data_IF_645505409968
#
_entry.id   IF_645505409968
#
_cell.length_a   1.000
_cell.length_b   1.000
_cell.length_c   1.000
_cell.angle_alpha   90.00
_cell.angle_beta   90.00
_cell.angle_gamma   90.00
#
_symmetry.space_group_name_H-M   'P 1'
#
loop_
_entity.id
_entity.type
_entity.pdbx_description
1 polymer ?
#
# COMPACT_ATOMS: atom_id res chain seq x y z
N UNK A 1 -9.97 1.19 -4.19
CA UNK A 1 -8.59 1.57 -3.08
C UNK A 1 -8.27 3.07 -2.73
N UNK A 2 -8.36 3.62 -4.24
CA UNK A 2 -7.75 5.31 -3.84
C UNK A 2 -8.99 6.03 -2.69
N UNK A 3 -10.34 5.72 -2.36
CA UNK A 3 -11.37 6.24 -1.42
C UNK A 3 -11.16 5.71 -0.06
N UNK A 4 -10.23 4.47 -0.01
CA UNK A 4 -10.11 3.98 1.18
C UNK A 4 -9.03 4.70 1.78
N UNK A 5 -7.47 4.59 1.04
CA UNK A 5 -6.50 5.24 1.32
C UNK A 5 -6.56 6.56 1.93
N UNK A 6 -8.10 7.19 1.08
CA UNK A 6 -8.38 8.76 1.73
C UNK A 6 -8.57 8.86 3.11
N UNK A 7 -9.71 7.84 3.02
CA UNK A 7 -10.15 7.78 4.48
C UNK A 7 -9.34 7.38 5.66
N UNK A 8 -8.18 6.56 4.86
CA UNK A 8 -7.31 5.92 6.82
C UNK A 8 -6.50 7.11 6.60
N UNK A 9 -6.27 8.15 5.54
CA UNK A 9 -5.53 9.40 5.82
C UNK A 9 -6.74 10.36 6.92
N UNK A 10 -7.51 10.36 6.56
CA UNK A 10 -8.51 11.32 7.35
C UNK A 10 -8.75 10.63 8.34
N UNK A 11 -8.23 9.81 9.13
CA UNK A 11 -8.65 8.49 10.20
C UNK A 11 -7.58 9.20 11.11
N UNK A 12 -6.40 9.43 10.22
CA UNK A 12 -4.98 10.20 10.99
C UNK A 12 -4.17 8.68 10.64
N UNK A 13 -4.46 7.47 10.02
CA UNK A 13 -2.93 6.80 9.45
C UNK A 13 -1.87 7.39 8.28
N UNK A 14 -0.83 6.86 9.01
CA UNK A 14 0.12 7.34 7.66
C UNK A 14 -0.02 6.33 6.78
N UNK A 15 -0.12 6.77 5.39
CA UNK A 15 -0.21 5.67 4.27
C UNK A 15 1.44 6.12 3.31
N UNK A 16 1.99 4.86 3.51
CA UNK A 16 3.18 4.95 2.82
C UNK A 16 3.12 3.50 1.43
N UNK A 17 3.07 4.06 0.51
CA UNK A 17 3.14 3.07 -0.91
C UNK A 17 4.24 3.42 -2.05
N UNK A 18 5.06 1.56 -1.79
CA UNK A 18 6.13 1.90 -2.98
C UNK A 18 5.27 1.16 -4.07
N UNK A 19 6.20 1.65 -5.20
CA UNK A 19 5.40 1.23 -6.69
C UNK A 19 6.74 0.90 -7.44
N UNK A 20 6.36 0.11 -8.32
CA UNK A 20 7.59 0.48 -9.55
C UNK A 20 7.14 1.66 -10.74
N UNK A 21 8.17 2.03 -11.23
CA UNK A 21 7.89 3.48 -11.82
C UNK A 21 7.74 3.69 -13.17
N UNK A 22 5.82 3.22 -13.21
CA UNK A 22 5.55 3.06 -14.80
C UNK A 22 4.71 3.72 -15.00
N UNK A 23 3.98 4.08 -16.02
CA UNK A 23 3.04 5.16 -16.41
C UNK A 23 1.33 4.68 -15.50
N UNK A 24 1.18 3.36 -15.42
CA UNK A 24 -0.33 3.46 -14.88
C UNK A 24 0.11 3.26 -13.42
N UNK A 25 1.06 2.98 -12.47
CA UNK A 25 1.13 3.46 -11.45
C UNK A 25 1.29 5.21 -11.11
N UNK A 26 2.34 5.92 -11.87
CA UNK A 26 2.68 7.57 -11.85
C UNK A 26 0.72 7.74 -11.84
N UNK A 27 0.18 7.23 -12.67
CA UNK A 27 -1.50 7.90 -12.56
C UNK A 27 -2.24 7.97 -11.74
N UNK A 28 -2.12 6.50 -10.90
CA UNK A 28 -2.45 6.09 -9.50
C UNK A 28 -1.88 7.33 -8.19
N UNK A 29 -0.63 7.61 -8.45
CA UNK A 29 0.03 8.43 -7.02
C UNK A 29 -0.07 9.18 -7.39
N UNK A 30 -0.43 10.11 -8.50
CA UNK A 30 -1.33 11.20 -8.78
C UNK A 30 -2.47 11.68 -8.05
N UNK A 31 -3.32 11.29 -8.73
CA UNK A 31 -4.90 11.15 -7.76
C UNK A 31 -4.84 10.80 -6.89
N UNK A 32 -3.67 10.46 -5.91
CA UNK A 32 -3.87 9.67 -4.44
C UNK A 32 -3.63 11.24 -3.81
N UNK A 33 -2.38 11.78 -4.37
CA UNK A 33 -1.44 13.10 -4.10
C UNK A 33 -2.82 14.36 -4.41
N UNK A 34 -3.28 14.37 -5.48
CA UNK A 34 -4.36 15.04 -5.40
C UNK A 34 -5.50 15.04 -4.65
N UNK A 35 -5.82 14.34 -4.14
CA UNK A 35 -6.67 14.12 -2.88
C UNK A 35 -6.43 13.93 -1.72
N UNK A 36 -4.75 13.53 -1.03
CA UNK A 36 -4.48 13.98 0.19
C UNK A 36 -4.33 15.19 0.03
N UNK A 37 -3.84 16.43 -0.71
CA UNK A 37 -3.77 17.84 -0.90
C UNK A 37 -5.29 18.61 -0.48
N UNK A 38 -6.24 17.91 -1.23
CA UNK A 38 -7.58 18.25 -1.53
C UNK A 38 -8.49 18.25 0.22
N UNK A 39 -7.33 16.84 0.93
CA UNK A 39 -7.70 16.89 2.69
C UNK A 39 -7.12 17.49 3.47
N UNK A 40 -5.88 18.27 2.63
CA UNK A 40 -4.91 18.56 3.91
C UNK A 40 -4.11 17.61 4.46
N UNK A 41 -4.13 16.31 4.21
CA UNK A 41 -3.29 15.32 4.60
C UNK A 41 -2.21 14.72 4.13
N UNK A 42 -1.60 15.45 2.92
CA UNK A 42 -0.62 15.54 2.21
C UNK A 42 1.04 14.89 2.99
N UNK A 43 1.25 15.18 4.27
CA UNK A 43 2.24 14.96 5.65
C UNK A 43 2.21 13.50 5.54
N UNK A 44 0.72 12.55 5.63
CA UNK A 44 0.39 11.39 6.18
C UNK A 44 1.21 10.20 4.79
N UNK A 45 1.21 11.15 3.28
CA UNK A 45 0.78 10.52 2.20
C UNK A 45 2.97 10.20 1.76
N UNK A 46 3.30 9.18 1.89
CA UNK A 46 4.92 9.07 1.70
C UNK A 46 4.66 7.99 0.13
N UNK A 47 5.61 8.38 -0.58
CA UNK A 47 5.61 7.34 -2.26
C UNK A 47 7.29 7.28 -1.81
N UNK A 48 7.33 5.52 -2.33
CA UNK A 48 8.75 5.08 -2.85
C UNK A 48 8.62 4.55 -4.34
N UNK A 49 9.30 5.05 -5.18
CA UNK A 49 9.71 4.02 -6.24
C UNK A 49 10.44 3.46 -6.45
N UNK A 50 9.99 2.25 -6.55
CA UNK A 50 11.38 0.80 -6.39
C UNK A 50 11.29 0.32 -7.65
N UNK A 51 12.61 0.23 -8.66
CA UNK A 51 12.45 -0.51 -9.77
C UNK A 51 12.63 -2.14 -9.27
N UNK A 52 12.91 -2.67 -8.16
CA UNK A 52 12.57 -3.97 -7.70
C UNK A 52 11.64 -3.88 -6.83
N UNK A 53 10.59 -3.85 -6.92
CA UNK A 53 9.47 -4.55 -5.92
C UNK A 53 8.97 -5.61 -6.14
N UNK A 54 9.66 -6.95 -4.92
CA UNK A 54 8.79 -8.43 -5.13
C UNK A 54 7.53 -8.14 -3.96
N UNK A 55 7.46 -7.75 -3.30
CA UNK A 55 6.15 -7.75 -2.06
C UNK A 55 5.13 -7.05 -2.84
N UNK A 56 4.03 -7.54 -2.30
CA UNK A 56 3.02 -7.03 -3.15
C UNK A 56 1.69 -7.00 -1.78
N UNK A 57 1.22 -6.25 -1.18
CA UNK A 57 0.46 -5.99 0.18
C UNK A 57 0.67 -5.01 0.60
N UNK A 58 -0.68 -5.44 1.53
CA UNK A 58 -1.09 -4.15 2.55
C UNK A 58 -0.92 -4.89 3.98
N UNK A 59 0.26 -3.89 4.71
CA UNK A 59 0.38 -3.92 5.89
C UNK A 59 -0.12 -2.70 6.78
N UNK A 60 -1.20 -3.23 7.78
CA UNK A 60 -1.83 -2.57 8.52
C UNK A 60 -1.07 -2.95 10.42
N UNK A 61 -1.28 -1.88 11.32
CA UNK A 61 -0.78 -2.47 12.47
C UNK A 61 -1.11 -3.91 13.03
N UNK A 62 -2.21 -4.10 12.80
CA UNK A 62 -2.83 -5.70 13.17
C UNK A 62 -2.93 -6.76 12.20
N UNK A 63 -2.78 -6.48 10.98
CA UNK A 63 -2.99 -6.74 9.71
C UNK A 63 -2.02 -6.77 8.94
N UNK A 64 -2.43 -7.95 7.75
CA UNK A 64 -1.62 -8.09 6.90
C UNK A 64 -2.50 -8.88 5.67
N UNK A 65 -2.48 -8.22 4.50
CA UNK A 65 -3.01 -8.66 3.10
C UNK A 65 -2.31 -8.76 2.35
N UNK A 66 -1.77 -9.78 1.81
CA UNK A 66 -1.42 -10.21 0.65
C UNK A 66 -1.62 -11.08 -0.44
N UNK A 67 -1.15 -11.04 -1.51
CA UNK A 67 -1.43 -11.68 -3.15
C UNK A 67 -0.33 -11.73 -3.94
N UNK A 68 -0.14 -12.23 -5.07
CA UNK A 68 0.70 -12.87 -5.70
C UNK A 68 0.79 -11.96 -6.89
N UNK A 69 0.05 -10.90 -7.01
CA UNK A 69 -0.44 -9.79 -8.43
C UNK A 69 -0.75 -8.73 -7.37
N UNK A 70 -0.33 -7.01 -8.01
CA UNK A 70 -1.11 -6.13 -7.67
C UNK A 70 -2.38 -6.23 -7.35
N UNK A 71 -2.61 -5.62 -6.30
CA UNK A 71 -4.15 -5.16 -5.90
C UNK A 71 -4.71 -4.37 -6.93
N UNK A 72 -5.19 -4.67 -7.87
CA UNK A 72 -5.67 -3.95 -8.76
C UNK A 72 -7.22 -4.59 -8.66
N UNK A 73 -8.20 -3.57 -9.38
CA UNK A 73 -9.76 -4.40 -9.55
C UNK A 73 -9.95 -5.18 -11.01
N UNK A 74 -9.13 -5.63 -11.68
CA UNK A 74 -8.73 -6.29 -12.49
C UNK A 74 -8.05 -7.54 -12.03
N UNK A 75 -7.17 -7.82 -10.89
CA UNK A 75 -6.31 -8.88 -10.34
C UNK A 75 -7.55 -9.55 -9.40
N UNK A 76 -8.74 -8.99 -9.08
CA UNK A 76 -9.38 -9.99 -8.16
C UNK A 76 -10.46 -10.18 -9.05
N UNK A 77 -11.33 -9.36 -9.91
CA UNK A 77 -12.71 -9.90 -10.61
C UNK A 77 -11.85 -11.11 -11.78
N UNK A 78 -10.48 -10.85 -12.65
CA UNK A 78 -10.21 -11.33 -13.58
C UNK A 78 -9.39 -12.88 -13.33
N UNK A 79 -9.32 -12.90 -12.32
CA UNK A 79 -7.40 -14.07 -12.01
C UNK A 79 -7.69 -15.15 -11.17
N UNK A 80 -8.99 -14.78 -10.34
CA UNK A 80 -9.34 -16.25 -9.15
C UNK A 80 -7.61 -15.98 -8.36
N UNK A 81 -7.15 -15.21 -7.87
CA UNK A 81 -6.33 -15.21 -6.87
C UNK A 81 -6.60 -15.06 -5.36
N UNK A 82 -6.39 -15.71 -4.90
CA UNK A 82 -6.48 -16.26 -3.44
C UNK A 82 -5.48 -14.36 -2.71
N UNK A 83 -6.25 -13.65 -2.06
CA UNK A 83 -6.06 -13.09 -0.71
C UNK A 83 -5.76 -13.09 -0.14
N UNK A 84 -4.13 -13.78 1.08
CA UNK A 84 -3.85 -14.15 2.32
C UNK A 84 -4.31 -12.88 3.26
N UNK A 85 -5.43 -12.56 3.95
CA UNK A 85 -5.69 -11.79 4.92
C UNK A 85 -5.07 -12.43 6.21
N UNK A 86 -4.03 -11.70 6.70
CA UNK A 86 -4.01 -12.58 8.04
C UNK A 86 -3.94 -11.30 9.14
N UNK A 87 -4.41 -11.85 10.65
CA UNK A 87 -4.39 -11.07 11.88
C UNK A 87 -3.21 -11.77 13.00
N UNK A 88 -2.65 -13.00 12.26
CA UNK A 88 -1.37 -13.39 13.17
C UNK A 88 -0.37 -12.84 13.08
N UNK A 89 -0.06 -12.90 14.55
CA UNK A 89 1.11 -11.75 15.42
C UNK A 89 2.20 -11.92 14.34
N UNK A 90 2.97 -12.95 14.57
CA UNK A 90 4.29 -13.56 13.88
C UNK A 90 4.19 -13.35 12.22
N UNK A 91 2.72 -13.43 11.32
CA UNK A 91 2.95 -13.44 10.35
C UNK A 91 2.88 -11.66 9.73
N UNK A 92 2.13 -10.90 10.83
CA UNK A 92 2.04 -9.62 10.44
C UNK A 92 3.45 -9.08 11.15
N UNK A 93 4.78 -9.49 12.12
CA UNK A 93 5.56 -9.29 12.29
C UNK A 93 7.04 -9.39 11.16
N UNK A 94 6.60 -10.76 11.16
CA UNK A 94 7.31 -10.59 9.89
C UNK A 94 7.16 -10.03 8.32
N UNK A 95 5.81 -9.55 7.95
CA UNK A 95 5.47 -8.92 6.56
C UNK A 95 6.29 -7.18 6.89
N UNK A 96 6.11 -7.00 8.56
CA UNK A 96 6.87 -5.67 8.90
C UNK A 96 8.37 -5.68 8.59
N UNK A 97 8.93 -6.47 9.12
CA UNK A 97 10.10 -6.74 8.86
C UNK A 97 10.34 -6.64 7.52
N UNK A 98 9.98 -7.45 6.64
CA UNK A 98 9.99 -7.45 5.09
C UNK A 98 9.75 -6.23 4.43
N UNK A 99 8.81 -5.20 4.81
CA UNK A 99 8.18 -3.72 4.25
C UNK A 99 9.35 -3.37 5.13
N UNK A 100 10.04 -2.46 6.13
CA UNK A 100 11.04 -1.42 6.56
C UNK A 100 11.91 -1.60 5.98
N UNK A 101 12.78 -3.41 6.15
CA UNK A 101 13.77 -3.28 5.10
C UNK A 101 13.73 -3.12 3.35
N UNK A 102 12.78 -2.96 2.91
CA UNK A 102 12.06 -3.08 1.81
C UNK A 102 11.66 -1.05 1.47
N UNK A 103 11.08 -0.67 2.19
CA UNK A 103 10.64 0.36 2.06
C UNK A 103 10.93 1.73 3.32
N UNK A 104 12.18 1.38 4.01
CA UNK A 104 12.85 2.49 5.16
C UNK A 104 11.80 3.13 5.85
N UNK A 105 10.54 2.58 6.35
CA UNK A 105 9.89 3.01 7.59
C UNK A 105 10.75 3.30 8.63
N UNK A 106 11.03 4.46 8.68
CA UNK A 106 11.55 4.96 9.87
C UNK A 106 10.92 6.71 10.29
N UNK A 107 10.25 6.49 11.63
CA UNK A 107 9.97 7.55 12.17
C UNK A 107 8.72 8.57 12.30
#
# INVERSE_FOLDING_TARGET
MIEILGLMMELGADVVIATRPDAHNESFLRKLNDLARASGNESRLTFHRLPTLHTKGILGDDFYISGSMNITFNGIEVLQEGLLFTTDAESVSNARIAFMDGYGGNS
#
